data_IF_227075618488
#
_entry.id   IF_227075618488
#
_cell.length_a   1.000
_cell.length_b   1.000
_cell.length_c   1.000
_cell.angle_alpha   90.00
_cell.angle_beta   90.00
_cell.angle_gamma   90.00
#
_symmetry.space_group_name_H-M   'P 1'
#
loop_
_entity.id
_entity.type
_entity.pdbx_description
1 polymer ?
#
# COMPACT_ATOMS: atom_id res chain seq x y z
N UNK A 1 22.74 21.63 5.99
CA UNK A 1 21.33 22.01 6.83
C UNK A 1 20.21 22.54 6.22
N UNK A 2 19.20 21.28 5.75
CA UNK A 2 17.52 21.42 5.82
C UNK A 2 17.81 19.97 6.66
N UNK A 3 16.99 20.51 7.66
CA UNK A 3 16.13 19.49 8.12
C UNK A 3 14.96 19.30 7.53
N UNK A 4 14.26 18.33 7.12
CA UNK A 4 13.05 17.57 6.68
C UNK A 4 12.45 16.71 7.59
N UNK A 5 12.05 17.47 8.82
CA UNK A 5 11.26 16.12 9.83
C UNK A 5 9.56 16.48 9.27
N UNK A 6 9.44 15.62 9.67
CA UNK A 6 7.54 14.82 9.69
C UNK A 6 6.73 15.03 8.28
N UNK A 7 5.96 13.52 8.22
CA UNK A 7 5.09 13.12 8.30
C UNK A 7 5.15 11.77 8.85
N UNK A 8 5.06 11.10 10.28
CA UNK A 8 4.77 10.16 11.48
C UNK A 8 4.93 10.36 12.69
N UNK A 9 4.32 11.70 12.88
CA UNK A 9 4.23 11.99 14.50
C UNK A 9 2.82 12.26 15.21
N UNK A 10 2.22 10.59 15.12
CA UNK A 10 0.57 10.96 15.66
C UNK A 10 0.38 9.92 16.36
N UNK A 11 0.90 9.24 17.08
CA UNK A 11 0.00 7.79 17.93
C UNK A 11 0.03 8.57 19.20
N UNK A 12 -0.93 9.42 20.21
CA UNK A 12 -1.36 9.38 21.29
C UNK A 12 -1.89 8.17 22.09
N UNK A 13 -1.66 7.66 22.58
CA UNK A 13 -2.70 6.47 23.25
C UNK A 13 -3.54 6.44 23.85
N UNK A 14 -4.65 6.54 22.92
CA UNK A 14 -6.13 6.98 23.07
C UNK A 14 -7.26 6.61 22.08
N UNK A 15 -8.14 5.52 22.41
CA UNK A 15 -9.20 5.26 21.37
C UNK A 15 -8.93 4.15 20.40
N UNK A 16 -8.60 3.13 20.58
CA UNK A 16 -9.07 2.02 20.01
C UNK A 16 -10.15 1.71 18.99
N UNK A 17 -11.41 1.97 19.06
CA UNK A 17 -11.72 2.35 17.78
C UNK A 17 -12.16 3.53 16.68
N UNK A 18 -11.54 4.71 17.25
CA UNK A 18 -10.84 5.84 16.44
C UNK A 18 -10.03 5.74 15.40
N UNK A 19 -8.89 5.18 15.71
CA UNK A 19 -7.35 4.73 14.91
C UNK A 19 -7.98 4.21 13.61
N UNK A 20 -8.23 3.04 13.53
CA UNK A 20 -8.66 2.15 12.24
C UNK A 20 -9.26 2.98 11.50
N UNK A 21 -10.60 3.82 11.71
CA UNK A 21 -11.56 4.23 10.50
C UNK A 21 -10.57 5.52 10.10
N UNK A 22 -9.78 5.81 11.10
CA UNK A 22 -8.25 7.67 10.59
C UNK A 22 -7.47 7.05 10.23
N UNK A 23 -7.25 5.75 10.12
CA UNK A 23 -6.10 5.12 9.24
C UNK A 23 -6.67 4.82 7.57
N UNK A 24 -7.67 4.15 8.04
CA UNK A 24 -8.34 3.66 6.48
C UNK A 24 -8.31 5.17 5.51
N UNK A 25 -8.81 6.37 5.88
CA UNK A 25 -8.98 7.65 5.91
C UNK A 25 -7.47 7.76 5.35
N UNK A 26 -6.38 7.81 6.32
CA UNK A 26 -5.12 8.23 5.80
C UNK A 26 -4.26 7.45 5.08
N UNK A 27 -4.37 6.64 4.59
CA UNK A 27 -3.61 5.71 3.34
C UNK A 27 -5.05 5.88 2.41
N UNK A 28 -6.32 5.95 2.54
CA UNK A 28 -7.08 6.14 1.04
C UNK A 28 -6.38 7.94 0.35
N UNK A 29 -6.29 8.90 1.18
CA UNK A 29 -5.44 10.33 1.25
C UNK A 29 -3.98 10.00 0.78
N UNK A 30 -3.33 9.08 1.19
CA UNK A 30 -1.97 8.95 0.91
C UNK A 30 -2.12 8.56 -0.89
N UNK A 31 -3.01 7.66 -1.62
CA UNK A 31 -3.07 7.17 -2.33
C UNK A 31 -3.99 7.96 -3.62
N UNK A 32 -4.72 8.58 -3.11
CA UNK A 32 -5.29 10.44 -3.38
C UNK A 32 -4.48 11.48 -4.09
N UNK A 33 -2.89 11.54 -2.91
CA UNK A 33 -2.00 12.34 -3.41
C UNK A 33 -0.97 11.15 -4.34
N UNK A 34 -0.53 10.24 -4.50
CA UNK A 34 0.07 8.83 -5.31
C UNK A 34 -0.46 9.25 -6.42
N UNK A 35 -1.89 9.27 -7.09
CA UNK A 35 -2.42 9.69 -8.13
C UNK A 35 -2.30 10.67 -8.59
N UNK A 36 -2.01 11.89 -8.01
CA UNK A 36 -2.81 13.25 -8.55
C UNK A 36 -3.88 13.54 -8.41
N UNK A 37 -4.82 13.06 -7.85
CA UNK A 37 -5.99 13.50 -7.28
C UNK A 37 -6.50 14.95 -6.22
N UNK A 38 -5.50 14.26 -5.50
CA UNK A 38 -5.02 15.05 -4.27
C UNK A 38 -4.05 15.89 -4.88
N UNK A 39 -3.70 17.59 -4.61
CA UNK A 39 -2.39 18.33 -4.96
C UNK A 39 -1.85 18.44 -3.90
N UNK A 40 -0.39 18.33 -3.67
CA UNK A 40 0.38 18.32 -2.65
C UNK A 40 1.62 18.15 -3.01
N UNK A 41 2.99 18.26 -1.72
CA UNK A 41 4.04 17.46 -2.12
C UNK A 41 3.68 16.23 -1.93
N UNK A 42 4.32 15.22 -2.42
CA UNK A 42 4.83 13.92 -2.60
C UNK A 42 6.12 13.61 -2.93
N UNK A 43 6.34 12.24 -1.73
CA UNK A 43 7.88 12.15 -1.46
C UNK A 43 7.94 10.36 -2.39
N UNK A 44 7.63 10.44 -3.64
CA UNK A 44 8.21 9.41 -4.18
C UNK A 44 9.55 9.64 -5.43
N UNK A 45 10.04 8.65 -5.51
CA UNK A 45 11.28 8.56 -6.39
C UNK A 45 10.89 8.27 -8.08
N UNK A 46 11.61 9.13 -8.78
CA UNK A 46 11.17 9.52 -10.25
C UNK A 46 9.65 9.64 -10.55
N UNK A 47 9.12 10.98 -9.94
CA UNK A 47 7.79 11.26 -10.69
C UNK A 47 7.37 11.40 -11.61
N UNK A 48 8.76 12.48 -12.32
CA UNK A 48 8.40 12.42 -13.75
C UNK A 48 8.02 10.91 -14.59
N UNK A 49 8.84 10.15 -14.36
CA UNK A 49 8.15 8.33 -14.86
C UNK A 49 7.20 7.82 -14.80
N UNK A 50 5.86 8.66 -14.00
CA UNK A 50 5.27 7.92 -13.42
C UNK A 50 3.37 8.74 -13.66
N UNK A 51 3.17 8.57 -14.80
CA UNK A 51 1.92 8.84 -15.65
C UNK A 51 0.66 9.18 -14.58
N UNK A 52 0.90 9.97 -13.82
CA UNK A 52 -0.55 10.37 -13.32
C UNK A 52 -1.56 10.56 -13.81
N UNK A 53 -1.85 10.66 -14.94
CA UNK A 53 -2.74 10.38 -16.01
C UNK A 53 -3.68 10.14 -16.29
N UNK A 54 -2.77 8.71 -15.72
CA UNK A 54 -3.34 7.03 -16.12
C UNK A 54 -3.79 6.65 -14.76
N UNK A 55 -3.77 6.83 -13.78
CA UNK A 55 -4.14 6.72 -12.50
C UNK A 55 -5.46 6.77 -11.77
N UNK A 56 -6.40 6.03 -12.41
CA UNK A 56 -7.84 6.52 -11.82
C UNK A 56 -8.32 5.05 -11.57
N UNK A 57 -7.49 4.91 -10.53
CA UNK A 57 -8.11 3.20 -9.86
C UNK A 57 -8.58 2.41 -10.16
N UNK A 58 -8.19 1.88 -11.78
CA UNK A 58 -8.92 0.90 -12.25
C UNK A 58 -7.57 -0.41 -11.79
N UNK A 59 -7.85 -1.87 -12.62
CA UNK A 59 -7.31 -2.60 -12.28
C UNK A 59 -6.13 -2.33 -13.86
N UNK A 60 -6.23 -1.65 -14.51
CA UNK A 60 -5.34 -1.05 -15.91
C UNK A 60 -4.57 -0.42 -15.65
N UNK A 61 -4.68 0.73 -14.16
CA UNK A 61 -4.13 1.33 -14.03
C UNK A 61 -2.68 1.13 -13.59
N UNK A 62 -2.93 -0.42 -12.77
CA UNK A 62 -1.67 -0.75 -12.49
C UNK A 62 -0.73 -1.55 -13.32
N UNK A 63 -0.78 -0.78 -14.56
CA UNK A 63 0.27 -1.33 -15.59
C UNK A 63 1.10 -0.56 -15.19
N UNK A 64 0.39 1.12 -15.09
CA UNK A 64 1.36 2.00 -15.11
C UNK A 64 2.45 1.82 -13.78
N UNK A 65 2.17 1.73 -12.51
CA UNK A 65 2.52 1.73 -11.36
C UNK A 65 3.77 0.61 -11.84
N UNK A 66 3.08 -0.76 -12.43
CA UNK A 66 4.44 -1.22 -12.38
C UNK A 66 5.57 -1.27 -13.69
N UNK A 67 5.04 -0.36 -14.43
CA UNK A 67 5.70 -0.26 -15.32
C UNK A 67 7.20 0.88 -14.52
N UNK A 68 6.27 2.14 -13.82
CA UNK A 68 7.65 2.72 -13.23
C UNK A 68 7.79 2.22 -12.04
N UNK A 69 7.65 1.00 -11.25
CA UNK A 69 8.61 0.18 -10.56
C UNK A 69 9.57 -0.88 -11.20
N UNK A 70 9.43 -0.75 -12.48
CA UNK A 70 10.34 -1.33 -13.30
C UNK A 70 11.65 0.15 -13.53
N UNK A 71 11.45 0.82 -13.60
CA UNK A 71 11.73 2.10 -13.80
C UNK A 71 13.10 2.32 -12.46
N UNK A 72 12.32 2.07 -11.41
CA UNK A 72 12.96 2.36 -10.07
C UNK A 72 13.85 1.34 -10.11
N UNK A 73 13.27 -0.06 -10.54
CA UNK A 73 14.58 -1.27 -10.51
C UNK A 73 15.80 -1.14 -11.33
N UNK A 74 15.71 -0.57 -12.59
CA UNK A 74 16.78 0.09 -13.25
C UNK A 74 17.48 0.51 -12.93
N UNK A 75 17.48 1.88 -12.44
CA UNK A 75 17.77 2.83 -10.97
C UNK A 75 18.37 2.07 -9.64
N UNK A 76 18.77 1.02 -9.55
CA UNK A 76 18.92 0.24 -8.79
C UNK A 76 18.10 0.76 -6.91
N UNK A 77 16.76 1.11 -7.34
CA UNK A 77 16.44 1.26 -5.58
C UNK A 77 16.27 0.10 -5.25
N UNK A 78 16.29 -0.40 -4.19
CA UNK A 78 16.24 -1.14 -3.40
C UNK A 78 15.23 -0.96 -2.30
N UNK A 79 14.23 -1.71 -2.35
CA UNK A 79 12.87 -1.67 -0.58
C UNK A 79 13.34 -1.58 0.25
N UNK A 80 14.52 -2.36 0.50
CA UNK A 80 15.24 -1.91 2.32
C UNK A 80 16.09 -0.43 2.22
N UNK A 81 15.82 0.73 1.59
CA UNK A 81 16.97 1.67 1.29
C UNK A 81 15.45 2.82 2.22
N UNK A 82 15.96 3.49 2.63
CA UNK A 82 15.27 4.74 3.33
C UNK A 82 14.83 5.63 1.98
N UNK A 83 15.33 5.93 1.60
CA UNK A 83 14.70 6.61 0.09
C UNK A 83 13.27 6.04 -0.71
N UNK A 84 13.55 4.42 -0.75
CA UNK A 84 12.28 3.86 -0.92
C UNK A 84 10.98 3.84 -0.10
N UNK A 85 11.36 4.35 1.31
CA UNK A 85 10.05 3.83 2.39
C UNK A 85 9.01 4.52 1.47
N UNK A 86 8.68 5.89 1.50
CA UNK A 86 7.86 6.67 0.90
C UNK A 86 6.85 6.07 -0.39
N UNK A 87 7.97 6.14 -1.18
CA UNK A 87 7.87 5.39 -2.72
C UNK A 87 6.34 4.10 -2.02
N UNK A 88 7.17 2.98 -1.26
CA UNK A 88 6.56 1.82 -1.64
C UNK A 88 5.24 2.13 -0.71
N UNK A 89 4.88 3.00 0.12
CA UNK A 89 3.80 2.76 1.48
C UNK A 89 2.91 3.85 0.50
N UNK A 90 2.99 4.60 -0.88
CA UNK A 90 2.27 5.44 -1.82
C UNK A 90 1.62 4.57 -2.53
N UNK A 91 2.87 4.05 -3.33
CA UNK A 91 1.88 2.92 -4.45
C UNK A 91 1.72 1.61 -3.43
N UNK A 92 1.73 0.92 -2.55
CA UNK A 92 0.94 -0.08 -1.81
C UNK A 92 -0.47 0.46 -1.26
N UNK A 93 -0.15 1.92 -1.09
CA UNK A 93 -1.58 2.34 -0.66
C UNK A 93 -2.68 2.32 -1.91
N UNK A 94 -2.15 3.05 -2.90
CA UNK A 94 -2.78 2.85 -4.23
C UNK A 94 -3.20 1.52 -4.47
N UNK A 95 -2.55 0.51 -4.71
CA UNK A 95 -2.63 -0.71 -5.02
C UNK A 95 -3.61 -1.30 -4.31
N UNK A 96 -3.61 -1.21 -2.62
CA UNK A 96 -4.90 -1.43 -1.85
C UNK A 96 -6.42 -0.73 -2.13
N UNK A 97 -6.15 0.49 -2.56
CA UNK A 97 -7.39 1.36 -2.91
C UNK A 97 -8.16 0.88 -4.27
N UNK A 98 -7.67 0.48 -5.39
CA UNK A 98 -7.76 -0.73 -6.35
C UNK A 98 -8.24 -1.90 -6.12
N UNK A 99 -8.14 -2.60 -5.30
CA UNK A 99 -8.54 -3.36 -4.48
C UNK A 99 -9.64 -3.17 -3.71
N UNK A 100 -10.24 -2.30 -2.91
CA UNK A 100 -11.09 -1.74 -2.00
C UNK A 100 -12.16 -1.08 -3.28
N UNK A 101 -12.02 -0.84 -3.90
CA UNK A 101 -12.86 0.17 -5.70
C UNK A 101 -13.31 -1.35 -6.34
N UNK A 102 -12.49 -2.28 -6.55
CA UNK A 102 -12.76 -3.77 -7.70
C UNK A 102 -13.64 -5.27 -6.82
N UNK A 103 -13.36 -4.97 -5.40
CA UNK A 103 -13.76 -6.37 -5.04
C UNK A 103 -15.25 -6.24 -4.75
N UNK A 104 -15.53 -7.17 -4.42
CA UNK A 104 -17.29 -7.96 -4.03
C UNK A 104 -17.36 -7.12 -2.83
N UNK A 105 -16.53 -7.35 -1.53
CA UNK A 105 -16.48 -7.48 -0.28
C UNK A 105 -16.26 -6.13 0.09
N UNK A 106 -16.69 -5.38 1.04
CA UNK A 106 -15.64 -4.29 1.52
C UNK A 106 -14.51 -4.73 2.32
N UNK A 107 -13.26 -4.17 2.39
CA UNK A 107 -12.33 -3.85 2.63
C UNK A 107 -11.51 -2.49 3.53
N UNK A 108 -10.88 -2.91 4.78
CA UNK A 108 -10.98 -1.93 5.49
C UNK A 108 -8.98 -1.72 5.89
N UNK A 109 -8.43 -0.77 6.27
CA UNK A 109 -7.41 -0.47 6.49
C UNK A 109 -7.03 -0.75 8.20
N UNK A 110 -5.60 -1.81 8.16
CA UNK A 110 -5.60 -1.80 9.74
C UNK A 110 -4.36 -1.76 9.90
N UNK A 111 -4.03 -1.32 10.95
CA UNK A 111 -2.42 -1.38 11.41
C UNK A 111 -2.25 -3.26 11.86
N UNK A 112 -0.99 -3.53 11.65
CA UNK A 112 -0.39 -4.68 11.77
C UNK A 112 -1.14 -5.59 12.67
N UNK A 113 -0.77 -5.03 14.24
CA UNK A 113 -1.03 -5.04 15.23
C UNK A 113 -2.72 -5.43 15.65
N UNK A 114 -3.41 -4.48 15.15
CA UNK A 114 -5.22 -4.79 15.03
C UNK A 114 -5.62 -5.34 14.93
N UNK A 115 -4.82 -6.15 13.39
CA UNK A 115 -5.25 -6.99 12.40
C UNK A 115 -5.24 -8.56 13.58
N UNK A 116 -3.94 -8.42 14.06
CA UNK A 116 -3.64 -9.74 14.77
C UNK A 116 -4.43 -10.09 16.04
N UNK A 117 -4.93 -9.43 16.81
CA UNK A 117 -5.67 -9.42 17.77
C UNK A 117 -6.69 -10.17 18.02
N UNK A 118 -7.16 -10.28 16.68
CA UNK A 118 -8.43 -11.03 16.17
C UNK A 118 -8.24 -12.44 15.70
N UNK A 119 -6.82 -12.87 15.29
CA UNK A 119 -6.00 -13.42 14.71
C UNK A 119 -6.19 -14.75 15.68
N UNK A 120 -5.46 -16.26 15.00
CA UNK A 120 -4.82 -17.14 15.63
C UNK A 120 -3.42 -16.64 15.94
N UNK A 121 -2.58 -17.46 17.33
CA UNK A 121 -1.31 -16.54 17.43
C UNK A 121 -0.28 -17.34 16.08
N UNK A 122 -0.71 -18.50 15.59
CA UNK A 122 0.05 -19.46 14.46
C UNK A 122 -0.16 -18.32 12.92
N UNK A 123 -0.77 -17.33 12.89
CA UNK A 123 -0.50 -16.83 11.38
C UNK A 123 0.45 -15.55 11.64
N UNK A 124 0.68 -14.91 12.86
CA UNK A 124 1.94 -14.26 12.88
C UNK A 124 3.64 -15.20 12.66
N UNK A 125 3.56 -16.31 12.69
CA UNK A 125 5.00 -17.77 12.28
C UNK A 125 4.77 -17.44 10.78
N UNK A 126 3.45 -17.19 10.03
CA UNK A 126 3.25 -17.26 8.32
C UNK A 126 3.69 -15.76 8.06
N UNK A 127 3.16 -14.55 8.24
CA UNK A 127 2.90 -13.54 7.98
C UNK A 127 3.40 -12.51 8.94
N UNK A 128 4.77 -12.80 9.57
CA UNK A 128 5.45 -11.67 10.50
C UNK A 128 5.13 -9.83 10.40
N UNK A 129 5.53 -9.40 11.57
CA UNK A 129 5.91 -8.02 11.00
C UNK A 129 7.11 -7.65 10.18
N UNK A 130 6.53 -6.92 9.53
CA UNK A 130 7.70 -6.06 9.05
C UNK A 130 7.33 -4.74 8.06
N UNK A 131 8.17 -3.82 7.27
CA UNK A 131 7.58 -2.91 6.59
C UNK A 131 6.89 -2.99 5.47
N UNK A 132 6.39 -4.29 4.58
CA UNK A 132 5.86 -4.72 3.96
C UNK A 132 4.38 -4.97 4.28
N UNK A 133 4.44 -5.17 5.70
CA UNK A 133 2.78 -6.08 6.56
C UNK A 133 2.28 -4.98 7.55
N UNK A 134 3.13 -3.94 7.63
CA UNK A 134 2.90 -3.00 8.89
C UNK A 134 1.43 -2.66 8.84
N UNK A 135 0.72 -2.36 7.47
CA UNK A 135 -0.75 -1.94 7.03
C UNK A 135 -1.22 -3.53 6.27
N UNK A 136 -2.79 -3.45 6.67
CA UNK A 136 -3.31 -4.78 6.03
C UNK A 136 -4.57 -4.48 5.68
N UNK A 137 -4.68 -4.98 5.05
CA UNK A 137 -6.07 -4.64 3.81
C UNK A 137 -7.06 -5.99 4.13
N UNK A 138 -7.74 -5.79 4.96
CA UNK A 138 -8.92 -7.00 5.33
C UNK A 138 -10.53 -6.50 5.52
N UNK A 139 -10.89 -7.76 4.84
CA UNK A 139 -12.52 -7.82 4.75
C UNK A 139 -13.35 -8.18 5.91
N UNK A 140 -14.38 -7.59 5.86
CA UNK A 140 -15.28 -8.29 6.95
C UNK A 140 -15.56 -9.49 7.20
N UNK A 141 -15.18 -10.26 5.74
CA UNK A 141 -15.71 -11.36 5.73
C UNK A 141 -14.15 -12.54 6.08
N UNK A 142 -13.08 -12.13 7.03
CA UNK A 142 -11.97 -12.46 7.57
C UNK A 142 -10.49 -12.58 6.51
N UNK A 143 -11.37 -12.30 5.14
CA UNK A 143 -9.91 -12.38 3.84
C UNK A 143 -9.25 -11.31 4.17
N UNK A 144 -7.69 -11.38 3.59
CA UNK A 144 -6.97 -10.13 3.94
C UNK A 144 -5.83 -10.32 3.09
N UNK A 145 -5.18 -9.13 2.53
CA UNK A 145 -4.20 -9.03 1.57
C UNK A 145 -3.15 -7.96 2.27
N UNK A 146 -1.97 -7.85 1.37
CA UNK A 146 -0.77 -7.24 1.63
C UNK A 146 -0.30 -6.01 0.75
N UNK A 147 -0.79 -5.20 0.30
CA UNK A 147 -0.29 -4.59 -1.02
C UNK A 147 0.34 -3.89 -0.58
N UNK A 148 1.45 -3.56 0.36
CA UNK A 148 2.26 -2.72 0.43
C UNK A 148 3.41 -3.81 0.13
N UNK A 149 3.22 -4.98 0.71
CA UNK A 149 4.50 -5.91 0.67
C UNK A 149 4.19 -6.44 -0.74
N UNK A 150 3.33 -6.35 -1.34
CA UNK A 150 3.02 -7.17 -2.87
C UNK A 150 4.22 -5.78 -3.96
N UNK A 151 4.39 -4.62 -3.50
CA UNK A 151 4.99 -3.68 -3.82
C UNK A 151 6.55 -3.68 -3.92
N UNK A 152 6.69 -4.21 -2.12
CA UNK A 152 8.30 -4.43 -1.63
C UNK A 152 8.50 -5.72 -2.71
N UNK A 153 7.99 -6.91 -3.21
CA UNK A 153 8.48 -7.67 -3.82
C UNK A 153 8.25 -7.75 -4.92
N UNK A 154 7.70 -6.96 -5.91
CA UNK A 154 7.94 -5.99 -7.17
C UNK A 154 9.62 -5.42 -7.10
N UNK A 155 9.70 -4.70 -6.28
CA UNK A 155 11.15 -3.84 -6.54
C UNK A 155 12.33 -4.92 -5.78
N UNK A 156 12.31 -5.84 -5.10
CA UNK A 156 13.30 -6.83 -4.73
C UNK A 156 13.24 -7.94 -5.73
N UNK A 157 11.89 -8.69 -6.40
CA UNK A 157 12.10 -9.79 -7.12
C UNK A 157 11.41 -9.71 -8.27
N UNK A 158 11.05 -8.91 -8.71
CA UNK A 158 10.30 -8.06 -10.22
C UNK A 158 9.27 -8.06 -10.55
N UNK A 159 8.86 -7.90 -11.87
CA UNK A 159 7.43 -8.18 -13.03
C UNK A 159 7.21 -9.18 -12.24
N UNK A 160 7.39 -10.78 -12.46
CA UNK A 160 6.70 -11.77 -11.51
C UNK A 160 6.07 -11.15 -10.27
N UNK A 161 5.84 -10.23 -9.81
CA UNK A 161 5.02 -9.84 -8.76
C UNK A 161 4.22 -9.13 -9.09
N UNK A 162 3.60 -9.65 -10.60
CA UNK A 162 2.62 -8.32 -11.00
C UNK A 162 1.18 -7.78 -10.56
N UNK A 163 1.37 -6.54 -10.40
CA UNK A 163 0.41 -5.91 -9.28
C UNK A 163 -0.89 -5.62 -10.09
N UNK A 164 -1.46 -6.08 -11.09
CA UNK A 164 -2.65 -6.19 -11.90
C UNK A 164 -3.46 -7.55 -11.95
N UNK A 165 -2.31 -8.59 -11.82
CA UNK A 165 -2.58 -9.87 -11.28
C UNK A 165 -2.52 -10.37 -9.92
N UNK A 166 -2.45 -9.57 -9.17
CA UNK A 166 -2.21 -9.35 -7.56
C UNK A 166 -3.81 -8.86 -7.48
N UNK A 167 -4.19 -7.76 -7.90
CA UNK A 167 -5.07 -7.58 -7.54
C UNK A 167 -6.90 -8.24 -7.93
N UNK A 168 -6.28 -8.28 -9.37
CA UNK A 168 -7.20 -8.68 -9.96
C UNK A 168 -8.15 -10.09 -9.33
N UNK A 169 -7.22 -11.07 -8.63
CA UNK A 169 -7.01 -12.04 -7.98
C UNK A 169 -8.06 -11.88 -6.31
N UNK A 170 -7.89 -10.74 -6.35
CA UNK A 170 -8.49 -10.12 -4.80
C UNK A 170 -9.72 -9.75 -5.65
N UNK A 171 -10.22 -8.62 -6.61
CA UNK A 171 -11.66 -8.48 -6.73
C UNK A 171 -12.29 -9.71 -7.11
N UNK A 172 -11.55 -10.86 -7.68
CA UNK A 172 -12.61 -12.00 -8.09
C UNK A 172 -12.94 -12.76 -6.22
N UNK A 173 -12.79 -13.23 -5.20
CA UNK A 173 -12.31 -13.62 -4.03
C UNK A 173 -13.47 -12.98 -2.84
N UNK A 174 -14.73 -12.57 -3.61
CA UNK A 174 -15.67 -12.32 -2.77
C UNK A 174 -16.18 -13.56 -2.54
N UNK A 175 -15.79 -14.83 -2.42
CA UNK A 175 -16.36 -16.32 -2.10
C UNK A 175 -16.91 -16.50 -0.45
#
# INVERSE_FOLDING_TARGET
MKAIFSVLMFLSPGVAMSSSNELDSQIAEVAEFFSGSLRGETDVLFPEKLDRNRLNYSLDSLDIVSAWLSVLRKHGVHADSEEAAETIIWSGAYVGEVIKRCAKTPYVWLPYEEYMKTQKPSLRNLIPYSFGTQFVLASTTGAMTLPISKVVRFLEEGPENDLRFYASGECKSGK
#
